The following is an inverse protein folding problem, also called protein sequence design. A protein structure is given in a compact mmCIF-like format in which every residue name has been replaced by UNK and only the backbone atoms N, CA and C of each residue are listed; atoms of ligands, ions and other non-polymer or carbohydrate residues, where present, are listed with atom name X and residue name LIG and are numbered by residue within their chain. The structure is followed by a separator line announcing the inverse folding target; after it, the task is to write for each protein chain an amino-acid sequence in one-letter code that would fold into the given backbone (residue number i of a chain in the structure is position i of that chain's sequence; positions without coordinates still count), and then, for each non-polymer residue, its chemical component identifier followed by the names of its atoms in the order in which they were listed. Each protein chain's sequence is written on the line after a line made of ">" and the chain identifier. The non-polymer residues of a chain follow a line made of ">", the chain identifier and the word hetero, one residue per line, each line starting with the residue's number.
data_IF_785439243588
#
_entry.id   IF_785439243588
#
_cell.length_a   1.000
_cell.length_b   1.000
_cell.length_c   1.000
_cell.angle_alpha   90.00
_cell.angle_beta   90.00
_cell.angle_gamma   90.00
#
_symmetry.space_group_name_H-M   'P 1'
#
loop_
_entity.id
_entity.type
_entity.pdbx_description
1 polymer ?
#
# COMPACT_ATOMS: atom_id res chain seq x y z
N UNK A 1 4.38 22.15 -29.61
CA UNK A 1 3.88 21.24 -28.51
C UNK A 1 4.81 22.60 -27.43
N UNK A 2 3.84 22.72 -26.29
CA UNK A 2 3.93 23.27 -25.35
C UNK A 2 4.89 22.61 -24.62
N UNK A 3 6.21 23.02 -23.95
CA UNK A 3 6.85 22.58 -22.70
C UNK A 3 6.16 21.66 -21.56
N UNK A 4 6.22 20.53 -21.63
CA UNK A 4 5.72 20.22 -20.19
C UNK A 4 5.80 20.93 -18.61
N UNK A 5 5.13 21.79 -17.65
CA UNK A 5 5.15 22.59 -16.93
C UNK A 5 6.41 21.27 -16.37
N UNK A 6 6.87 22.16 -15.24
CA UNK A 6 8.00 21.36 -14.13
C UNK A 6 6.77 20.63 -13.22
N UNK A 7 7.69 19.45 -12.45
CA UNK A 7 7.04 19.07 -11.07
C UNK A 7 6.58 20.11 -10.38
N UNK A 8 6.85 21.52 -10.22
CA UNK A 8 6.64 22.68 -9.25
C UNK A 8 5.27 23.12 -9.71
N UNK A 9 5.53 23.12 -11.47
CA UNK A 9 3.76 23.40 -11.61
C UNK A 9 2.65 22.70 -11.63
N UNK A 10 2.99 21.23 -11.71
CA UNK A 10 2.08 20.41 -11.50
C UNK A 10 1.54 20.70 -9.49
N UNK A 11 2.65 20.59 -9.33
CA UNK A 11 2.29 20.51 -7.71
C UNK A 11 1.39 21.72 -7.14
N UNK A 12 1.54 23.11 -7.93
CA UNK A 12 1.15 24.21 -7.79
C UNK A 12 -0.33 24.47 -7.96
N UNK A 13 -0.27 23.88 -8.91
CA UNK A 13 -1.79 23.96 -10.23
C UNK A 13 -2.54 22.68 -9.44
N UNK A 14 -2.24 21.45 -9.51
CA UNK A 14 -3.36 20.59 -8.99
C UNK A 14 -2.95 19.74 -7.83
N UNK A 15 -1.62 19.27 -7.13
CA UNK A 15 -1.11 18.33 -6.14
C UNK A 15 -1.76 19.30 -4.79
N UNK A 16 -1.15 20.62 -4.85
CA UNK A 16 -1.17 21.32 -3.53
C UNK A 16 -3.12 21.86 -2.76
N UNK A 17 -3.96 21.90 -3.96
CA UNK A 17 -5.06 22.06 -3.99
C UNK A 17 -6.16 20.41 -4.02
N UNK A 18 -5.29 19.31 -4.31
CA UNK A 18 -6.17 17.87 -4.34
C UNK A 18 -6.41 17.59 -2.79
N UNK A 19 -7.53 16.71 -2.71
CA UNK A 19 -7.45 15.81 -1.56
C UNK A 19 -6.93 14.41 -1.40
N UNK A 20 -6.04 14.62 -0.43
CA UNK A 20 -5.51 13.23 -0.01
C UNK A 20 -6.17 12.48 0.19
N UNK A 21 -6.28 10.63 -0.05
CA UNK A 21 -6.49 10.16 1.05
C UNK A 21 -5.76 9.01 0.73
N UNK A 22 -5.45 8.41 2.50
CA UNK A 22 -5.39 7.46 2.50
C UNK A 22 -5.36 6.31 2.47
N UNK A 23 -4.99 5.20 2.17
CA UNK A 23 -5.24 3.72 1.67
C UNK A 23 -4.25 3.03 2.33
N UNK A 24 -4.14 3.28 3.42
CA UNK A 24 -3.05 2.53 4.39
C UNK A 24 -3.63 2.27 5.81
N UNK A 25 -3.41 0.57 5.71
CA UNK A 25 -3.25 0.37 7.44
C UNK A 25 -2.09 0.81 8.44
N UNK A 26 -2.27 1.08 9.10
CA UNK A 26 -0.95 1.47 10.14
C UNK A 26 -0.89 0.24 10.84
N UNK A 27 0.27 -0.55 10.33
CA UNK A 27 0.75 -1.62 10.86
C UNK A 27 1.21 -2.08 12.39
N UNK A 28 0.77 -2.84 13.04
CA UNK A 28 1.05 -3.19 14.17
C UNK A 28 1.17 -4.60 14.28
N UNK A 29 1.42 -5.41 15.67
CA UNK A 29 1.50 -6.68 16.15
C UNK A 29 0.13 -6.83 16.35
N UNK A 30 -0.36 -8.53 16.10
CA UNK A 30 -2.00 -9.07 15.84
C UNK A 30 -2.94 -8.12 14.96
N UNK A 31 -2.13 -7.40 13.95
CA UNK A 31 -3.53 -7.14 12.80
C UNK A 31 -3.56 -8.23 12.14
N UNK A 32 -4.56 -8.18 11.25
CA UNK A 32 -5.23 -9.44 10.29
C UNK A 32 -4.20 -9.58 9.43
N UNK A 33 -3.58 -10.77 9.40
CA UNK A 33 -2.72 -11.58 8.43
C UNK A 33 -3.05 -12.94 7.63
N UNK A 34 -2.50 -13.16 7.16
CA UNK A 34 -2.41 -14.67 6.72
C UNK A 34 -1.89 -15.71 7.72
N UNK A 35 -3.07 -16.56 8.25
CA UNK A 35 -2.81 -17.32 9.22
C UNK A 35 -1.71 -18.00 9.65
N UNK A 36 -0.91 -18.42 8.55
CA UNK A 36 0.41 -19.60 8.90
C UNK A 36 1.60 -18.46 8.60
N UNK A 37 1.86 -17.40 8.39
CA UNK A 37 2.89 -15.97 8.87
C UNK A 37 2.88 -15.79 9.99
N UNK A 38 4.03 -15.79 10.84
CA UNK A 38 4.80 -14.90 12.00
C UNK A 38 3.88 -13.52 11.97
N UNK A 39 3.50 -13.07 13.22
CA UNK A 39 3.36 -11.93 14.01
C UNK A 39 4.43 -10.64 13.53
N UNK A 40 4.36 -9.51 13.33
CA UNK A 40 4.52 -8.89 13.37
C UNK A 40 6.12 -8.51 14.76
N UNK A 41 7.22 -8.97 14.33
CA UNK A 41 8.04 -8.36 15.70
C UNK A 41 8.30 -6.88 15.77
N UNK A 42 7.90 -5.90 16.69
CA UNK A 42 8.30 -4.67 16.91
C UNK A 42 9.26 -4.59 18.60
N UNK A 43 10.34 -3.86 18.50
CA UNK A 43 11.45 -3.35 19.57
C UNK A 43 11.56 -2.21 19.44
N UNK A 44 11.48 -1.61 20.87
CA UNK A 44 11.85 0.00 20.63
C UNK A 44 13.43 0.02 21.07
N UNK A 45 14.82 -0.31 20.46
CA UNK A 45 16.22 -0.34 20.55
C UNK A 45 16.05 0.74 21.30
N UNK A 46 16.14 2.08 20.86
CA UNK A 46 16.18 3.15 21.90
C UNK A 46 15.28 4.05 22.14
N UNK A 47 15.08 4.55 23.32
CA UNK A 47 13.47 5.33 23.53
C UNK A 47 13.95 6.91 24.21
N UNK A 48 13.19 7.45 24.23
CA UNK A 48 13.14 9.26 25.36
C UNK A 48 13.15 8.09 26.46
N UNK A 49 11.76 7.39 26.27
CA UNK A 49 11.22 6.99 28.15
C UNK A 49 12.51 6.09 28.94
N UNK A 50 13.89 5.61 28.18
CA UNK A 50 14.66 4.82 29.10
C UNK A 50 16.14 6.01 29.30
N UNK A 51 15.53 7.35 28.20
CA UNK A 51 16.74 8.11 28.65
C UNK A 51 17.64 8.63 27.56
N UNK A 52 17.39 7.65 26.61
CA UNK A 52 17.99 8.09 25.21
C UNK A 52 17.46 9.34 24.53
N UNK A 53 18.97 9.19 23.85
CA UNK A 53 18.76 10.93 22.89
C UNK A 53 17.59 11.06 22.36
N UNK A 54 17.32 9.57 21.19
CA UNK A 54 16.42 9.45 20.01
C UNK A 54 15.80 7.89 20.17
N UNK A 55 14.68 7.72 19.41
CA UNK A 55 13.81 6.66 19.28
C UNK A 55 14.50 5.81 17.84
N UNK A 56 14.69 4.22 18.40
CA UNK A 56 14.85 3.72 16.95
C UNK A 56 14.00 2.61 17.80
N UNK A 57 13.42 1.89 16.35
CA UNK A 57 12.75 0.96 16.42
C UNK A 57 13.40 -0.24 15.44
N UNK A 58 13.37 -1.68 15.64
CA UNK A 58 13.65 -2.30 15.01
C UNK A 58 12.27 -2.95 14.47
N UNK A 59 12.38 -3.76 13.32
CA UNK A 59 10.70 -4.47 12.62
C UNK A 59 11.24 -5.92 12.11
N UNK A 60 10.62 -7.07 12.64
CA UNK A 60 10.75 -8.20 11.68
C UNK A 60 9.32 -8.74 11.42
N UNK A 61 9.08 -8.57 10.06
CA UNK A 61 7.76 -9.37 9.55
C UNK A 61 7.74 -9.88 8.43
N UNK A 62 7.14 -10.44 7.73
CA UNK A 62 6.70 -10.86 6.66
C UNK A 62 6.66 -10.09 5.42
N UNK A 63 7.07 -9.96 4.09
CA UNK A 63 6.74 -9.06 3.13
C UNK A 63 5.00 -8.60 2.64
N UNK A 64 4.54 -9.66 3.31
CA UNK A 64 3.30 -9.54 2.83
C UNK A 64 2.33 -9.43 4.48
N UNK A 65 2.58 -8.08 5.01
CA UNK A 65 2.23 -7.65 5.90
C UNK A 65 1.50 -6.32 5.39
N UNK A 66 -0.12 -6.22 6.36
CA UNK A 66 -1.25 -4.88 5.99
C UNK A 66 -1.39 -4.77 4.65
N UNK A 67 -1.38 -3.32 4.27
CA UNK A 67 -1.53 -2.81 2.80
C UNK A 67 -0.34 -2.91 2.51
N UNK A 68 0.33 -4.20 1.06
CA UNK A 68 1.80 -4.37 0.58
C UNK A 68 1.33 -4.71 -0.48
N UNK A 69 2.25 -4.72 -1.55
CA UNK A 69 2.67 -4.64 -2.90
C UNK A 69 2.74 -6.38 -3.14
N UNK A 70 2.30 -7.33 -4.19
CA UNK A 70 2.78 -8.45 -4.59
C UNK A 70 3.47 -8.13 -5.84
N UNK A 71 4.59 -8.10 -6.06
CA UNK A 71 5.18 -7.83 -7.31
C UNK A 71 5.19 -9.84 -7.89
N UNK A 72 5.72 -9.53 -9.22
CA UNK A 72 5.55 -10.86 -10.20
C UNK A 72 5.99 -12.00 -9.92
N UNK A 73 7.00 -11.93 -8.91
CA UNK A 73 7.89 -13.05 -8.36
C UNK A 73 6.79 -14.27 -7.08
N UNK A 74 6.04 -13.34 -7.32
CA UNK A 74 5.10 -13.56 -5.49
C UNK A 74 4.50 -15.16 -6.37
N UNK A 75 3.92 -14.88 -7.35
CA UNK A 75 3.19 -16.50 -8.46
C UNK A 75 3.83 -16.46 -9.49
N UNK A 76 5.16 -15.86 -10.14
CA UNK A 76 5.53 -16.12 -11.35
C UNK A 76 7.29 -16.54 -10.78
N UNK A 77 7.73 -17.59 -10.59
CA UNK A 77 9.20 -18.39 -10.82
C UNK A 77 10.25 -17.08 -12.17
N UNK A 78 11.31 -16.92 -10.91
CA UNK A 78 11.63 -15.78 -11.81
C UNK A 78 11.64 -14.01 -12.57
N UNK A 79 10.09 -14.58 -12.18
CA UNK A 79 9.24 -12.85 -11.98
C UNK A 79 10.64 -11.67 -11.01
N UNK A 80 10.09 -10.60 -11.53
CA UNK A 80 10.54 -8.97 -11.12
C UNK A 80 10.29 -9.47 -9.61
N UNK A 81 11.13 -8.94 -8.71
CA UNK A 81 11.01 -8.84 -7.74
C UNK A 81 10.46 -7.16 -7.28
N UNK A 82 10.26 -6.97 -5.86
CA UNK A 82 9.88 -5.68 -5.59
C UNK A 82 10.85 -4.57 -6.11
N UNK A 83 11.89 -4.64 -5.25
CA UNK A 83 13.28 -3.89 -6.18
C UNK A 83 13.63 -3.66 -7.23
N UNK A 84 12.94 -4.30 -8.64
CA UNK A 84 12.77 -4.48 -9.94
C UNK A 84 12.02 -3.59 -10.60
N UNK A 85 11.04 -2.97 -9.32
CA UNK A 85 9.94 -2.43 -10.17
C UNK A 85 10.19 -0.97 -10.17
N UNK A 86 10.10 -0.21 -11.60
CA UNK A 86 10.40 1.23 -11.58
C UNK A 86 9.78 2.39 -11.01
N UNK A 87 10.08 2.70 -10.62
CA UNK A 87 8.95 3.83 -10.07
C UNK A 87 7.88 4.45 -10.80
N UNK A 88 7.94 4.61 -12.28
CA UNK A 88 7.06 4.55 -13.12
C UNK A 88 6.13 3.85 -13.42
N UNK A 89 6.28 2.50 -12.96
CA UNK A 89 4.85 1.68 -12.77
C UNK A 89 4.34 1.55 -11.90
N UNK A 90 5.22 2.50 -10.50
CA UNK A 90 4.14 2.80 -9.58
C UNK A 90 3.37 3.82 -8.98
N UNK A 91 2.99 5.05 -10.60
CA UNK A 91 1.95 6.16 -10.46
C UNK A 91 1.11 5.55 -11.74
N UNK A 92 -0.09 5.02 -11.10
CA UNK A 92 -1.16 4.72 -12.04
C UNK A 92 -2.47 4.88 -11.65
N UNK A 93 -3.44 5.06 -12.84
CA UNK A 93 -5.00 5.44 -12.49
C UNK A 93 -5.35 4.88 -11.79
N UNK A 94 -6.03 4.77 -10.79
CA UNK A 94 -6.72 4.05 -9.75
C UNK A 94 -8.59 3.97 -10.12
N UNK A 95 -9.00 3.04 -10.24
CA UNK A 95 -10.38 2.55 -10.89
C UNK A 95 -10.81 1.98 -9.50
N UNK A 96 -12.42 2.26 -9.16
CA UNK A 96 -12.83 1.79 -8.04
C UNK A 96 -14.52 1.14 -8.52
N UNK A 97 -13.91 -0.38 -8.23
CA UNK A 97 -15.67 -0.96 -8.32
C UNK A 97 -15.99 -0.88 -7.18
N UNK A 98 -17.07 0.07 -6.97
CA UNK A 98 -17.94 -0.60 -5.70
C UNK A 98 -18.61 -1.36 -5.54
N UNK A 99 -18.81 -2.76 -4.95
CA UNK A 99 -19.70 -3.59 -4.82
C UNK A 99 -19.93 -3.72 -3.15
N UNK A 100 -19.83 -2.79 -2.48
CA UNK A 100 -20.32 -2.80 -1.09
C UNK A 100 -21.08 -3.53 -0.33
N UNK A 101 -22.31 -2.89 -1.15
CA UNK A 101 -23.80 -3.76 -1.07
C UNK A 101 -23.72 -4.89 -1.11
N UNK A 102 -22.92 -6.06 -2.19
CA UNK A 102 -23.77 -7.05 -2.36
C UNK A 102 -22.52 -7.58 -0.99
N UNK A 103 -21.24 -7.24 -0.88
CA UNK A 103 -20.45 -8.07 -0.10
C UNK A 103 -20.86 -7.92 1.52
N UNK A 104 -21.85 -6.68 1.52
CA UNK A 104 -22.68 -6.58 2.81
C UNK A 104 -23.42 -7.68 3.12
N UNK A 105 -24.17 -7.92 1.76
CA UNK A 105 -24.93 -9.06 2.00
C UNK A 105 -25.03 -10.52 1.72
N UNK A 106 -23.57 -11.01 0.73
CA UNK A 106 -22.98 -12.29 0.53
C UNK A 106 -21.42 -11.88 0.80
N UNK A 107 -20.71 -12.41 1.61
CA UNK A 107 -19.22 -12.12 2.23
C UNK A 107 -18.59 -12.82 0.86
N UNK A 108 -19.12 -13.39 0.39
CA UNK A 108 -18.84 -14.20 -1.33
C UNK A 108 -18.96 -13.62 -2.47
N UNK A 109 -19.81 -12.95 -2.70
CA UNK A 109 -19.44 -11.89 -3.74
C UNK A 109 -18.64 -11.34 -4.44
N UNK A 110 -18.62 -11.74 -6.13
CA UNK A 110 -17.19 -11.42 -6.88
C UNK A 110 -17.42 -10.62 -7.39
N UNK A 111 -16.77 -9.32 -8.40
CA UNK A 111 -16.95 -8.41 -9.00
C UNK A 111 -17.02 -9.26 -10.82
N UNK A 112 -17.53 -8.59 -11.10
CA UNK A 112 -18.12 -9.34 -12.65
C UNK A 112 -17.89 -8.38 -13.82
N UNK A 113 -17.90 -9.18 -15.83
CA UNK A 113 -17.33 -8.12 -16.21
C UNK A 113 -18.60 -6.99 -16.54
N UNK A 114 -20.02 -7.16 -16.00
CA UNK A 114 -21.08 -5.82 -15.51
C UNK A 114 -20.35 -4.78 -15.13
N UNK A 115 -20.03 -4.70 -13.82
CA UNK A 115 -18.97 -4.10 -13.12
C UNK A 115 -17.97 -3.06 -13.80
N UNK A 116 -17.58 -3.49 -15.08
CA UNK A 116 -16.54 -2.54 -16.03
C UNK A 116 -17.53 -1.67 -17.14
N UNK A 117 -18.92 -1.71 -16.64
CA UNK A 117 -19.14 -1.47 -17.87
C UNK A 117 -20.23 0.02 -18.10
N UNK A 118 -19.22 0.64 -17.35
CA UNK A 118 -19.79 2.15 -17.17
C UNK A 118 -19.26 3.17 -17.93
#
# INVERSE_FOLDING_TARGET
>A
MSTPGSLWDIYRSRLSAATFTDLTHAFHPGQPHFPAFPDEERSALLDFSKGDAFQVHHYAFVGQWGTHVDPPVHFIDGGRSIDQLPVAEMLLLLVILDISDRVAADPDATPTLADLSS
#
